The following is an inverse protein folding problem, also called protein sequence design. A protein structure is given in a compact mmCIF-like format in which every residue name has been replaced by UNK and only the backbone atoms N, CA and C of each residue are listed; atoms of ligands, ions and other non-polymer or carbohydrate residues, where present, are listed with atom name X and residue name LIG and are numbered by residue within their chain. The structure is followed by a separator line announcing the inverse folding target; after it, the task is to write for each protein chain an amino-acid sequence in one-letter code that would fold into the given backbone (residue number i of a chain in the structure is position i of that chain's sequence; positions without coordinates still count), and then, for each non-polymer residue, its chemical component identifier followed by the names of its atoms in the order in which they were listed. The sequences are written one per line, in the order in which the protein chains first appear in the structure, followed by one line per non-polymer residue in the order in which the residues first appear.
data_IF_180610325632
#
_entry.id   IF_180610325632
#
_cell.length_a   1.000
_cell.length_b   1.000
_cell.length_c   1.000
_cell.angle_alpha   90.00
_cell.angle_beta   90.00
_cell.angle_gamma   90.00
#
_symmetry.space_group_name_H-M   'P 1'
#
loop_
_entity.id
_entity.type
_entity.pdbx_description
1 polymer ?
#
# COMPACT_ATOMS: atom_id res chain seq x y z
N UNK A 1 33.07 49.49 44.90
CA UNK A 1 32.21 48.52 43.98
C UNK A 1 32.51 47.55 43.96
N UNK A 2 32.42 46.25 44.28
CA UNK A 2 32.99 44.81 44.06
C UNK A 2 31.45 43.89 43.64
N UNK A 3 31.62 44.25 42.55
CA UNK A 3 30.89 43.03 41.89
C UNK A 3 30.60 41.81 42.18
N UNK A 4 29.86 40.96 43.22
CA UNK A 4 29.88 39.88 43.77
C UNK A 4 29.57 38.80 42.52
N UNK A 5 30.72 38.03 42.02
CA UNK A 5 29.92 36.79 40.80
C UNK A 5 29.60 35.68 41.05
N UNK A 6 28.21 35.40 41.50
CA UNK A 6 27.40 34.17 42.11
C UNK A 6 28.15 33.02 41.53
N UNK A 7 29.21 32.92 42.46
CA UNK A 7 29.17 31.12 41.75
C UNK A 7 28.63 29.82 41.98
N UNK A 8 28.24 29.12 40.95
CA UNK A 8 27.18 28.07 40.61
C UNK A 8 27.56 27.22 41.67
N UNK A 9 26.92 26.56 42.35
CA UNK A 9 27.56 25.13 43.56
C UNK A 9 26.88 24.27 42.64
N UNK A 10 28.11 23.48 42.92
CA UNK A 10 28.25 22.59 42.31
C UNK A 10 27.37 20.95 42.63
N UNK A 11 26.89 21.21 43.88
CA UNK A 11 25.50 20.55 44.22
C UNK A 11 24.46 20.43 43.21
N UNK A 12 24.29 21.31 42.88
CA UNK A 12 22.75 21.23 42.03
C UNK A 12 23.15 21.06 40.34
N UNK A 13 24.53 20.91 39.92
CA UNK A 13 24.81 20.44 38.48
C UNK A 13 24.87 19.03 38.64
N UNK A 14 24.86 18.08 39.52
CA UNK A 14 24.62 16.71 39.59
C UNK A 14 23.59 16.36 39.96
N UNK A 15 22.13 17.36 40.83
CA UNK A 15 21.64 16.72 40.81
C UNK A 15 20.84 17.33 39.20
N UNK A 16 20.81 18.14 38.68
CA UNK A 16 20.27 17.99 36.95
C UNK A 16 20.71 16.85 36.15
N UNK A 17 22.23 16.56 36.23
CA UNK A 17 22.37 15.16 35.27
C UNK A 17 21.91 14.26 35.73
N UNK A 18 21.71 13.63 37.45
CA UNK A 18 20.60 12.97 38.23
C UNK A 18 19.64 12.94 37.57
N UNK A 19 18.60 13.89 37.71
CA UNK A 19 17.41 14.21 37.15
C UNK A 19 17.20 14.25 35.19
N UNK A 20 18.09 14.65 34.44
CA UNK A 20 18.10 14.55 33.36
C UNK A 20 18.51 12.97 33.03
N UNK A 21 19.30 12.07 33.51
CA UNK A 21 19.56 10.43 33.22
C UNK A 21 18.00 9.90 34.00
N UNK A 22 17.43 10.43 34.90
CA UNK A 22 16.52 9.95 35.24
C UNK A 22 15.08 9.88 34.61
N UNK A 23 15.38 11.17 33.67
CA UNK A 23 14.39 11.48 32.29
C UNK A 23 14.56 10.87 31.28
N UNK A 24 15.86 10.63 31.03
CA UNK A 24 16.24 10.05 29.87
C UNK A 24 15.92 8.54 29.96
N UNK A 25 15.95 8.23 31.49
CA UNK A 25 15.75 6.51 31.37
C UNK A 25 14.25 6.42 31.42
N UNK A 26 13.50 6.97 32.34
CA UNK A 26 12.15 7.11 32.24
C UNK A 26 11.68 7.41 30.74
N UNK A 27 11.79 8.19 29.83
CA UNK A 27 11.32 8.10 28.44
C UNK A 27 11.61 7.13 27.73
N UNK A 28 13.27 6.76 27.88
CA UNK A 28 13.53 5.08 27.60
C UNK A 28 12.59 3.80 27.99
N UNK A 29 12.43 4.10 29.24
CA UNK A 29 11.14 2.73 29.67
C UNK A 29 10.10 3.22 29.44
N UNK A 30 9.17 4.49 29.34
CA UNK A 30 8.17 4.79 28.77
C UNK A 30 7.76 4.19 27.38
N UNK A 31 8.24 3.70 26.54
CA UNK A 31 8.25 3.61 24.99
C UNK A 31 7.91 1.76 25.25
N UNK A 32 7.90 1.22 26.08
CA UNK A 32 7.69 -0.17 26.49
C UNK A 32 6.64 -0.76 26.81
N UNK A 33 5.92 0.38 26.79
CA UNK A 33 4.42 -0.37 27.03
C UNK A 33 3.51 -0.64 25.81
N UNK A 34 3.47 -1.62 25.62
CA UNK A 34 2.30 -2.52 24.41
C UNK A 34 3.08 -1.57 23.28
N UNK A 35 4.02 -2.36 22.60
CA UNK A 35 4.17 -3.04 21.29
C UNK A 35 2.97 -3.72 20.92
N UNK A 36 1.79 -3.48 20.74
CA UNK A 36 0.76 -3.86 20.59
C UNK A 36 1.24 -5.23 19.16
N UNK A 37 1.40 -6.04 19.37
CA UNK A 37 1.97 -7.56 18.59
C UNK A 37 1.31 -7.86 17.66
N UNK A 38 1.95 -6.73 16.68
CA UNK A 38 1.10 -7.17 15.47
C UNK A 38 1.11 -8.31 14.94
N UNK A 39 0.19 -9.16 14.14
CA UNK A 39 -0.16 -10.51 13.61
C UNK A 39 -0.56 -10.11 11.95
N UNK A 40 -0.04 -11.32 11.37
CA UNK A 40 0.11 -11.20 9.88
C UNK A 40 -0.58 -12.61 9.70
N UNK A 41 -1.54 -12.78 8.32
CA UNK A 41 -1.91 -13.75 7.85
C UNK A 41 -1.24 -13.51 6.49
N UNK A 42 -1.38 -15.12 5.62
CA UNK A 42 -0.46 -15.41 4.56
C UNK A 42 -1.03 -17.00 4.14
N UNK A 43 -1.87 -16.36 2.72
CA UNK A 43 -1.92 -17.60 1.85
C UNK A 43 -0.79 -18.24 0.73
N UNK A 44 0.12 -17.57 0.73
CA UNK A 44 1.27 -17.47 0.05
C UNK A 44 2.33 -17.96 0.83
N UNK A 45 2.75 -19.04 0.48
CA UNK A 45 4.34 -19.90 0.34
C UNK A 45 5.44 -18.93 -0.36
N UNK A 46 5.67 -17.79 0.51
CA UNK A 46 6.85 -17.03 0.02
C UNK A 46 7.51 -16.52 1.22
N UNK A 47 8.80 -16.94 0.81
CA UNK A 47 10.10 -16.65 2.06
C UNK A 47 10.32 -15.23 2.41
N UNK A 48 10.21 -14.43 1.45
CA UNK A 48 10.85 -12.99 1.63
C UNK A 48 10.03 -12.55 2.34
N UNK A 49 8.12 -12.56 2.66
CA UNK A 49 7.60 -11.79 3.08
C UNK A 49 7.64 -12.26 4.16
N UNK A 50 7.67 -13.69 4.74
CA UNK A 50 7.37 -14.82 6.01
C UNK A 50 8.81 -13.93 6.87
N UNK A 51 9.91 -14.14 6.38
CA UNK A 51 11.28 -13.68 6.54
C UNK A 51 11.31 -12.18 7.26
N UNK A 52 10.18 -11.68 6.05
CA UNK A 52 10.64 -10.24 6.65
C UNK A 52 9.58 -9.66 8.07
N UNK A 53 8.10 -10.56 7.61
CA UNK A 53 7.20 -10.43 9.11
C UNK A 53 8.06 -10.60 10.39
N UNK A 54 8.90 -12.20 10.42
CA UNK A 54 9.38 -12.67 11.25
C UNK A 54 10.68 -11.89 12.22
N UNK A 55 11.28 -11.34 10.81
CA UNK A 55 12.36 -10.08 11.21
C UNK A 55 11.82 -8.77 12.69
N UNK A 56 10.77 -9.09 12.03
CA UNK A 56 9.80 -7.38 12.65
C UNK A 56 9.25 -7.73 13.88
N UNK A 57 9.28 -8.77 14.09
CA UNK A 57 8.54 -9.72 15.53
C UNK A 57 7.39 -9.52 15.69
N UNK A 58 6.97 -9.84 14.36
CA UNK A 58 5.16 -10.26 13.96
C UNK A 58 5.10 -11.37 14.45
N UNK A 59 3.53 -11.61 15.17
CA UNK A 59 3.24 -13.15 14.59
C UNK A 59 1.76 -13.88 13.54
N UNK A 60 2.40 -14.75 12.87
CA UNK A 60 1.57 -15.86 12.69
C UNK A 60 0.47 -15.97 13.07
N UNK A 61 -0.62 -15.16 12.23
CA UNK A 61 -2.12 -15.77 12.66
C UNK A 61 -3.11 -16.60 11.51
N UNK A 62 -3.87 -17.47 11.54
CA UNK A 62 -4.88 -17.85 10.64
C UNK A 62 -5.75 -16.81 10.16
N UNK A 63 -6.38 -17.66 8.60
CA UNK A 63 -6.98 -16.74 7.95
C UNK A 63 -8.72 -16.28 9.19
N UNK A 64 -8.55 -16.85 9.93
CA UNK A 64 -9.78 -16.83 10.62
C UNK A 64 -9.87 -16.50 12.07
N UNK A 65 -8.67 -15.99 12.50
CA UNK A 65 -7.80 -15.53 13.68
C UNK A 65 -8.23 -13.80 13.73
N UNK A 66 -7.38 -12.89 14.43
CA UNK A 66 -7.30 -11.76 14.55
C UNK A 66 -6.56 -11.16 14.41
N UNK A 67 -6.15 -10.99 13.09
CA UNK A 67 -5.01 -10.47 12.13
C UNK A 67 -4.96 -9.13 11.68
N UNK A 68 -3.44 -8.55 11.86
CA UNK A 68 -4.05 -6.77 11.46
C UNK A 68 -3.55 -7.12 9.79
N UNK A 69 -2.17 -7.95 9.07
CA UNK A 69 -2.00 -7.75 7.98
C UNK A 69 -2.20 -8.85 7.32
N UNK A 70 -3.45 -8.87 6.33
CA UNK A 70 -3.44 -9.81 5.51
C UNK A 70 -2.68 -9.76 3.99
N UNK A 71 -1.44 -10.62 3.97
CA UNK A 71 -0.76 -10.96 2.65
C UNK A 71 -1.28 -11.48 2.01
N UNK A 72 -2.89 -11.67 1.16
CA UNK A 72 -3.66 -12.22 0.51
C UNK A 72 -3.04 -12.51 -0.81
N UNK A 73 -3.43 -13.97 -1.79
CA UNK A 73 -3.46 -14.01 -3.20
C UNK A 73 -4.68 -12.99 -3.80
N UNK A 74 -4.81 -13.44 -5.01
CA UNK A 74 -5.78 -12.45 -5.86
C UNK A 74 -7.54 -13.24 -5.62
N UNK A 75 -7.27 -14.40 -5.69
CA UNK A 75 -8.35 -15.55 -5.09
C UNK A 75 -8.84 -15.27 -3.91
N UNK A 76 -7.55 -14.91 -2.80
CA UNK A 76 -8.69 -15.01 -1.55
C UNK A 76 -9.25 -13.41 -1.14
N UNK A 77 -8.41 -12.66 -2.07
CA UNK A 77 -8.95 -11.06 -1.65
C UNK A 77 -10.35 -10.96 -2.36
N UNK A 78 -10.43 -11.03 -3.86
CA UNK A 78 -11.63 -11.51 -4.48
C UNK A 78 -12.58 -11.98 -3.79
N UNK A 79 -12.47 -12.74 -2.96
CA UNK A 79 -13.88 -13.93 -1.94
C UNK A 79 -14.24 -13.06 -0.90
N UNK A 80 -13.12 -12.62 -0.01
CA UNK A 80 -12.82 -11.20 1.11
C UNK A 80 -13.68 -10.02 1.06
N UNK A 81 -13.45 -9.57 -0.38
CA UNK A 81 -14.39 -8.52 -1.13
C UNK A 81 -15.97 -8.55 -1.77
N UNK A 82 -15.99 -9.93 -1.98
CA UNK A 82 -17.44 -10.06 -2.48
C UNK A 82 -18.46 -10.18 -1.53
N UNK A 83 -19.48 -9.41 -2.28
CA UNK A 83 -20.74 -9.35 -1.83
C UNK A 83 -21.20 -10.16 -0.80
N UNK A 84 -20.70 -11.72 -1.53
CA UNK A 84 -21.66 -13.16 -0.94
C UNK A 84 -20.68 -13.25 0.27
N UNK A 85 -19.86 -12.79 0.55
CA UNK A 85 -19.14 -13.10 1.52
C UNK A 85 -19.72 -12.23 3.03
N UNK A 86 -20.15 -11.21 2.68
CA UNK A 86 -20.70 -10.08 3.81
C UNK A 86 -19.72 -9.76 4.83
N UNK A 87 -18.53 -10.03 4.34
CA UNK A 87 -17.11 -9.70 5.66
C UNK A 87 -16.89 -8.53 5.79
N UNK A 88 -17.01 -7.72 6.97
CA UNK A 88 -16.47 -6.45 6.84
C UNK A 88 -15.26 -6.30 7.63
N UNK A 89 -13.88 -5.82 6.99
CA UNK A 89 -12.85 -5.71 7.93
C UNK A 89 -13.09 -4.75 8.94
N UNK A 90 -12.27 -5.04 10.16
CA UNK A 90 -12.00 -3.55 11.27
C UNK A 90 -10.83 -2.50 10.21
N UNK A 91 -11.11 -1.49 11.38
CA UNK A 91 -10.32 -0.58 11.32
C UNK A 91 -8.95 -0.66 11.17
N UNK A 92 -8.60 -1.69 11.89
CA UNK A 92 -7.25 -2.20 12.19
C UNK A 92 -6.58 -3.53 11.49
N UNK A 93 -7.46 -3.95 10.68
CA UNK A 93 -7.42 -5.05 9.52
C UNK A 93 -7.01 -4.11 8.00
N UNK A 94 -5.35 -4.67 7.82
CA UNK A 94 -5.05 -3.87 6.08
C UNK A 94 -4.89 -5.21 5.34
N UNK A 95 -5.45 -4.91 3.99
CA UNK A 95 -4.98 -6.30 3.15
C UNK A 95 -4.29 -5.40 1.94
N UNK A 96 -3.68 -6.12 0.96
CA UNK A 96 -2.58 -6.18 0.15
C UNK A 96 -3.08 -5.78 -0.95
N UNK A 97 -4.09 -5.76 -1.17
CA UNK A 97 -5.02 -5.56 -2.49
C UNK A 97 -6.02 -4.50 -2.41
N UNK A 98 -6.51 -3.60 -3.29
CA UNK A 98 -7.84 -2.64 -3.20
C UNK A 98 -8.80 -3.74 -3.90
N UNK A 99 -10.51 -3.66 -3.37
CA UNK A 99 -11.57 -3.81 -3.82
C UNK A 99 -11.40 -3.34 -5.69
N UNK A 100 -11.96 -4.46 -6.30
CA UNK A 100 -12.06 -3.98 -7.81
C UNK A 100 -10.73 -4.08 -8.75
N UNK A 101 -9.24 -3.91 -8.25
CA UNK A 101 -8.32 -3.76 -9.13
C UNK A 101 -7.65 -4.71 -10.05
N UNK A 102 -9.09 -5.53 -10.73
CA UNK A 102 -8.73 -6.25 -12.00
C UNK A 102 -9.56 -4.84 -12.84
N UNK A 103 -9.90 -3.95 -12.42
CA UNK A 103 -9.65 -2.78 -13.35
C UNK A 103 -8.87 -2.30 -14.23
N UNK A 104 -8.02 -2.29 -13.57
CA UNK A 104 -6.83 -1.72 -14.41
C UNK A 104 -5.49 -2.95 -14.66
N UNK A 105 -5.55 -4.11 -13.57
CA UNK A 105 -4.15 -4.92 -14.50
C UNK A 105 -5.03 -6.19 -14.94
N UNK A 106 -6.31 -5.96 -15.79
CA UNK A 106 -6.60 -6.66 -16.64
C UNK A 106 -6.79 -5.87 -18.05
N UNK A 107 -6.17 -6.38 -19.26
CA UNK A 107 -5.75 -5.72 -20.14
C UNK A 107 -6.80 -5.66 -21.04
N UNK A 108 -8.11 -6.54 -21.29
CA UNK A 108 -9.58 -5.85 -21.65
C UNK A 108 -9.93 -4.79 -20.32
N UNK A 109 -10.17 -4.69 -19.84
CA UNK A 109 -11.19 -3.64 -18.70
C UNK A 109 -10.11 -2.33 -18.87
N UNK A 110 -8.60 -2.81 -18.79
CA UNK A 110 -7.69 -1.59 -19.08
C UNK A 110 -7.91 -0.48 -20.07
N UNK A 111 -8.16 -1.19 -21.19
CA UNK A 111 -8.24 -0.33 -22.43
C UNK A 111 -9.72 -0.24 -22.92
N UNK A 112 -11.01 -0.53 -22.35
CA UNK A 112 -11.95 -0.08 -22.15
C UNK A 112 -12.35 1.00 -21.00
N UNK A 113 -11.86 0.70 -19.90
CA UNK A 113 -11.53 2.39 -18.77
C UNK A 113 -10.82 3.29 -19.38
N UNK A 114 -9.87 2.95 -20.04
CA UNK A 114 -8.70 4.26 -20.59
C UNK A 114 -9.78 4.89 -21.60
N UNK A 115 -10.15 3.65 -22.63
CA UNK A 115 -11.02 4.28 -23.68
C UNK A 115 -12.31 5.25 -23.01
N UNK A 116 -13.13 4.73 -22.01
CA UNK A 116 -14.00 5.68 -21.64
C UNK A 116 -13.74 6.92 -20.90
N UNK A 117 -12.64 6.92 -20.29
CA UNK A 117 -11.79 7.72 -19.94
C UNK A 117 -11.37 8.72 -20.54
N UNK A 118 -11.30 8.88 -21.57
CA UNK A 118 -10.85 9.51 -22.95
C UNK A 118 -12.12 10.52 -23.09
N UNK A 119 -12.91 9.86 -23.50
CA UNK A 119 -14.30 10.17 -24.18
C UNK A 119 -15.04 10.87 -23.15
N UNK A 120 -15.04 10.69 -21.78
CA UNK A 120 -15.48 11.43 -20.61
C UNK A 120 -14.84 13.09 -20.82
N UNK A 121 -13.26 13.33 -20.76
CA UNK A 121 -12.56 14.12 -20.77
C UNK A 121 -12.69 14.83 -21.95
N UNK A 122 -12.90 13.79 -23.37
CA UNK A 122 -13.71 14.96 -24.43
C UNK A 122 -14.89 15.73 -24.03
N UNK A 123 -15.59 15.04 -23.39
CA UNK A 123 -17.28 15.36 -23.10
C UNK A 123 -16.88 16.73 -22.10
N UNK A 124 -15.97 17.00 -21.67
CA UNK A 124 -15.63 17.61 -20.40
C UNK A 124 -15.47 18.90 -21.21
N UNK A 125 -14.62 18.77 -22.76
CA UNK A 125 -13.23 19.98 -22.94
C UNK A 125 -11.96 19.78 -22.34
N UNK A 126 -11.53 19.01 -21.69
CA UNK A 126 -10.77 18.63 -20.62
C UNK A 126 -9.25 18.91 -21.35
N UNK A 127 -8.42 19.72 -21.06
CA UNK A 127 -7.24 19.99 -21.86
C UNK A 127 -5.95 18.63 -21.68
N UNK A 128 -6.27 17.72 -21.37
CA UNK A 128 -5.81 16.25 -21.03
C UNK A 128 -6.31 15.61 -22.41
N UNK A 129 -7.56 15.98 -22.97
CA UNK A 129 -8.62 15.54 -24.21
C UNK A 129 -7.78 16.05 -25.78
N UNK A 130 -7.01 16.99 -25.43
CA UNK A 130 -6.28 17.33 -26.45
C UNK A 130 -5.80 16.32 -27.55
N UNK A 131 -5.92 16.57 -29.16
CA UNK A 131 -6.08 15.70 -30.19
C UNK A 131 -4.90 16.33 -30.75
N UNK A 132 -4.08 15.12 -31.14
CA UNK A 132 -2.65 15.65 -31.55
C UNK A 132 -3.21 15.37 -33.57
N UNK A 133 -2.45 15.42 -34.29
CA UNK A 133 -2.09 16.11 -35.53
C UNK A 133 -2.72 14.70 -36.45
N UNK A 134 -2.52 13.47 -35.79
CA UNK A 134 -3.02 12.20 -36.33
C UNK A 134 -4.91 11.82 -35.95
N UNK A 135 -5.67 11.12 -36.56
CA UNK A 135 -7.04 10.93 -36.42
C UNK A 135 -6.65 9.78 -34.89
N UNK A 136 -7.45 10.25 -33.82
CA UNK A 136 -7.68 9.18 -32.38
C UNK A 136 -5.99 8.94 -32.26
N UNK A 137 -5.37 10.51 -31.91
CA UNK A 137 -4.05 10.49 -31.40
C UNK A 137 -4.51 11.36 -30.34
N UNK A 138 -3.61 11.32 -29.40
CA UNK A 138 -3.93 12.15 -27.76
C UNK A 138 -2.82 12.75 -27.74
N UNK A 139 -2.51 14.40 -27.42
CA UNK A 139 -0.96 14.63 -27.17
C UNK A 139 -0.51 13.87 -25.95
N UNK A 140 -1.29 13.87 -24.47
CA UNK A 140 -0.85 13.38 -23.00
C UNK A 140 -1.55 12.19 -22.58
N UNK A 141 -2.60 11.35 -23.66
CA UNK A 141 -3.05 10.36 -23.32
C UNK A 141 -2.17 8.85 -24.14
N UNK A 142 -1.30 9.23 -24.88
CA UNK A 142 -1.24 8.41 -25.81
C UNK A 142 0.04 7.32 -25.50
N UNK A 143 0.02 7.03 -24.48
CA UNK A 143 0.39 6.01 -24.13
C UNK A 143 0.51 4.85 -24.20
N UNK A 144 -0.67 4.19 -24.20
CA UNK A 144 -1.20 3.19 -24.44
C UNK A 144 -1.50 2.55 -25.73
N UNK A 145 -0.32 1.54 -26.62
CA UNK A 145 -0.68 0.85 -27.55
C UNK A 145 -2.07 0.38 -28.13
N UNK A 146 -2.14 0.50 -29.37
CA UNK A 146 -3.26 0.19 -29.73
C UNK A 146 -3.60 -1.53 -29.41
N UNK A 147 -5.07 -1.73 -29.00
CA UNK A 147 -4.90 -2.93 -28.50
C UNK A 147 -7.12 -3.45 -28.83
N UNK A 148 -6.09 -4.27 -29.48
CA UNK A 148 -7.72 -5.39 -29.63
C UNK A 148 -8.20 -6.11 -29.17
N UNK A 149 -8.95 -6.52 -28.48
CA UNK A 149 -10.29 -7.44 -27.41
C UNK A 149 -10.45 -8.15 -28.64
N UNK A 150 -9.81 -9.64 -29.02
CA UNK A 150 -10.25 -10.67 -29.45
C UNK A 150 -11.50 -11.36 -29.01
N UNK A 151 -12.28 -12.45 -29.46
CA UNK A 151 -13.44 -13.12 -29.06
C UNK A 151 -13.07 -14.23 -28.56
N UNK A 152 -14.02 -14.91 -27.84
CA UNK A 152 -12.81 -15.87 -26.76
C UNK A 152 -13.34 -17.39 -27.68
N UNK A 153 -12.06 -17.57 -28.46
CA UNK A 153 -12.53 -18.60 -29.76
C UNK A 153 -11.62 -18.12 -31.00
N UNK A 154 -10.57 -17.16 -30.75
CA UNK A 154 -10.16 -16.59 -32.32
C UNK A 154 -8.62 -17.04 -31.81
N UNK A 155 -8.61 -18.28 -32.36
CA UNK A 155 -7.33 -19.50 -32.74
C UNK A 155 -6.25 -18.22 -34.07
N UNK A 156 -5.70 -17.67 -33.19
CA UNK A 156 -4.37 -17.17 -34.34
C UNK A 156 -3.63 -18.37 -34.68
N UNK A 157 -3.87 -18.76 -35.95
CA UNK A 157 -3.45 -19.85 -36.17
C UNK A 157 -1.47 -19.12 -37.17
N UNK A 158 -0.78 -19.62 -35.55
CA UNK A 158 0.62 -18.82 -35.92
C UNK A 158 0.96 -19.12 -37.32
N UNK A 159 1.59 -17.90 -37.96
CA UNK A 159 2.34 -17.76 -39.34
C UNK A 159 3.89 -18.59 -39.60
N UNK A 160 3.56 -19.32 -40.22
CA UNK A 160 4.57 -20.76 -40.08
C UNK A 160 5.23 -19.91 -41.10
N UNK A 161 6.57 -19.35 -40.67
CA UNK A 161 7.50 -18.85 -41.31
C UNK A 161 8.07 -19.58 -42.20
N UNK A 162 8.31 -19.79 -43.92
CA UNK A 162 9.05 -20.29 -44.63
C UNK A 162 10.31 -19.89 -44.28
#
# INVERSE_FOLDING_TARGET
MEETVQTFRPELQVDIKAKISALVSEVATSSTADRSKMSYCTDLDKSVLISNFEKRGWSQAGPDDDWNVYWAGTQTCRTLFSVDSGYRMNDNQTINHFPNHYELSRKDLLVKNIKRYRKELEREKDPLAERGDAPGKYIYLDFIPVTFVLPAGTVINHCKHG
#
